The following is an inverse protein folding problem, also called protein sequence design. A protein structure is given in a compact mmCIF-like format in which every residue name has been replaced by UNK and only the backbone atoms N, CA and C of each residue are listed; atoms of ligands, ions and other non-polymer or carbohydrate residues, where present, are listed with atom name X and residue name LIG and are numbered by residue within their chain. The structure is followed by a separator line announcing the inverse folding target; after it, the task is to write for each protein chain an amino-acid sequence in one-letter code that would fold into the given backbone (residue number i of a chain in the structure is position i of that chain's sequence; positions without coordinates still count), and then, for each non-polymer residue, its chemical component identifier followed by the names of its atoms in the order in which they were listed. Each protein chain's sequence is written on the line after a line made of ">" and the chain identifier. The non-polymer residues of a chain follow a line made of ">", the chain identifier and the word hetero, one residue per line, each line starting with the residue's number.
data_IF_123620643823
#
_entry.id   IF_123620643823
#
_cell.length_a   1.000
_cell.length_b   1.000
_cell.length_c   1.000
_cell.angle_alpha   90.00
_cell.angle_beta   90.00
_cell.angle_gamma   90.00
#
_symmetry.space_group_name_H-M   'P 1'
#
loop_
_entity.id
_entity.type
_entity.pdbx_description
1 polymer ?
#
# COMPACT_ATOMS: atom_id res chain seq x y z
N UNK A 1 -31.30 16.18 -13.45
CA UNK A 1 -31.42 15.15 -13.56
C UNK A 1 -30.81 13.62 -12.80
N UNK A 2 -31.75 13.11 -12.17
CA UNK A 2 -31.35 12.24 -10.94
C UNK A 2 -30.59 11.27 -11.94
N UNK A 3 -29.59 11.02 -11.17
CA UNK A 3 -28.31 9.78 -11.47
C UNK A 3 -28.64 8.93 -10.94
N UNK A 4 -30.02 8.09 -11.01
CA UNK A 4 -30.31 6.77 -10.60
C UNK A 4 -28.97 5.97 -9.85
N UNK A 5 -28.92 5.64 -8.38
CA UNK A 5 -27.86 4.79 -8.43
C UNK A 5 -28.33 3.29 -8.11
N UNK A 6 -27.79 2.60 -8.71
CA UNK A 6 -27.92 0.76 -9.20
C UNK A 6 -27.89 0.19 -8.35
N UNK A 7 -28.14 -0.48 -7.87
CA UNK A 7 -27.77 -1.61 -6.84
C UNK A 7 -27.93 -3.20 -7.40
N UNK A 8 -26.93 -3.51 -6.80
CA UNK A 8 -26.71 -5.08 -7.33
C UNK A 8 -26.64 -6.10 -6.06
N UNK A 9 -27.33 -7.15 -6.11
CA UNK A 9 -27.21 -7.82 -4.51
C UNK A 9 -27.15 -9.18 -5.37
N UNK A 10 -26.21 -10.48 -4.87
CA UNK A 10 -25.82 -11.51 -4.70
C UNK A 10 -25.60 -12.18 -5.97
N UNK A 11 -24.18 -11.15 -6.65
CA UNK A 11 -23.95 -11.80 -8.03
C UNK A 11 -23.23 -12.60 -7.80
N UNK A 12 -23.62 -13.32 -8.21
CA UNK A 12 -22.33 -14.97 -8.55
C UNK A 12 -21.87 -14.94 -9.17
N UNK A 13 -21.68 -14.55 -10.95
CA UNK A 13 -21.17 -14.33 -11.88
C UNK A 13 -21.56 -12.96 -13.16
N UNK A 14 -20.36 -12.66 -13.11
CA UNK A 14 -20.60 -11.27 -13.98
C UNK A 14 -19.24 -11.27 -14.54
N UNK A 15 -19.98 -11.50 -16.34
CA UNK A 15 -18.78 -11.52 -17.29
C UNK A 15 -18.13 -9.98 -17.84
N UNK A 16 -18.29 -9.09 -17.90
CA UNK A 16 -18.74 -7.97 -18.21
C UNK A 16 -19.43 -7.29 -18.19
N UNK A 17 -18.72 -5.87 -17.38
CA UNK A 17 -19.59 -4.53 -17.01
C UNK A 17 -19.35 -3.43 -17.55
N UNK A 18 -20.18 -2.43 -18.60
CA UNK A 18 -19.67 -1.15 -18.63
C UNK A 18 -21.30 -0.36 -18.04
N UNK A 19 -20.06 0.69 -17.18
CA UNK A 19 -21.49 1.49 -16.59
C UNK A 19 -20.62 2.63 -16.81
N UNK A 20 -22.19 3.87 -16.60
CA UNK A 20 -21.71 5.06 -16.69
C UNK A 20 -22.20 5.99 -15.47
N UNK A 21 -23.03 5.53 -14.11
CA UNK A 21 -23.52 5.87 -13.47
C UNK A 21 -22.84 5.20 -12.14
N UNK A 22 -23.14 5.99 -11.20
CA UNK A 22 -22.94 5.01 -9.45
C UNK A 22 -23.54 3.77 -9.39
N UNK A 23 -23.13 3.00 -8.56
CA UNK A 23 -23.68 1.69 -8.56
C UNK A 23 -23.07 1.08 -6.99
N UNK A 24 -23.68 0.20 -6.55
CA UNK A 24 -23.58 -0.10 -5.17
C UNK A 24 -23.56 -2.02 -5.53
N UNK A 25 -22.54 -2.67 -5.41
CA UNK A 25 -22.61 -3.89 -5.05
C UNK A 25 -21.99 -5.02 -3.79
N UNK A 26 -23.13 -5.91 -3.32
CA UNK A 26 -23.46 -6.82 -2.22
C UNK A 26 -23.45 -7.83 -2.63
N UNK A 27 -22.11 -8.56 -2.34
CA UNK A 27 -21.73 -10.34 -2.25
C UNK A 27 -21.61 -10.37 -3.46
N UNK A 28 -20.25 -10.63 -4.26
CA UNK A 28 -19.88 -10.69 -5.15
C UNK A 28 -19.16 -11.95 -5.46
N UNK A 29 -19.56 -12.47 -5.99
CA UNK A 29 -18.81 -13.89 -5.76
C UNK A 29 -17.43 -14.06 -6.96
N UNK A 30 -18.13 -13.51 -8.29
CA UNK A 30 -16.85 -13.78 -9.46
C UNK A 30 -17.10 -12.60 -10.19
N UNK A 31 -16.06 -11.61 -10.55
CA UNK A 31 -16.23 -10.32 -11.73
C UNK A 31 -15.45 -10.74 -12.51
N UNK A 32 -15.26 -10.54 -13.80
CA UNK A 32 -14.48 -11.24 -14.98
C UNK A 32 -13.49 -9.38 -15.62
N UNK A 33 -14.21 -8.95 -15.75
CA UNK A 33 -14.27 -7.27 -16.45
C UNK A 33 -15.18 -6.26 -16.32
N UNK A 34 -14.66 -5.09 -15.06
CA UNK A 34 -15.57 -4.15 -14.94
C UNK A 34 -14.81 -2.88 -15.10
N UNK A 35 -15.23 -2.00 -16.14
CA UNK A 35 -14.89 -0.99 -16.59
C UNK A 35 -16.21 0.37 -15.93
N UNK A 36 -16.21 1.31 -15.14
CA UNK A 36 -16.67 2.13 -15.17
C UNK A 36 -16.24 3.72 -15.05
N UNK A 37 -16.52 4.32 -15.14
CA UNK A 37 -16.29 6.28 -15.06
C UNK A 37 -16.72 6.77 -13.81
N UNK A 38 -17.51 6.21 -12.88
CA UNK A 38 -18.35 6.80 -11.57
C UNK A 38 -18.04 6.45 -10.19
N UNK A 39 -18.90 7.32 -8.99
CA UNK A 39 -18.55 6.49 -7.73
C UNK A 39 -18.81 4.77 -7.26
N UNK A 40 -17.91 4.47 -7.40
CA UNK A 40 -18.86 2.67 -6.61
C UNK A 40 -18.44 2.36 -5.15
N UNK A 41 -19.29 1.78 -4.63
CA UNK A 41 -18.85 0.51 -3.54
C UNK A 41 -19.36 -0.56 -3.59
N UNK A 42 -18.42 -1.08 -2.84
CA UNK A 42 -18.17 -3.40 -2.98
C UNK A 42 -17.87 -3.18 -1.65
N UNK A 43 -19.39 -4.24 -1.38
CA UNK A 43 -19.47 -5.22 -0.27
C UNK A 43 -19.01 -6.74 -0.88
N UNK A 44 -18.23 -7.45 -0.36
CA UNK A 44 -18.33 -8.64 0.17
C UNK A 44 -17.82 -9.14 -1.37
N UNK A 45 -16.34 -9.18 -2.00
CA UNK A 45 -16.18 -9.59 -2.86
C UNK A 45 -15.16 -10.95 -3.21
N UNK A 46 -15.35 -11.96 -3.74
CA UNK A 46 -14.76 -13.07 -3.33
C UNK A 46 -13.68 -13.28 -4.32
N UNK A 47 -13.88 -12.65 -5.92
CA UNK A 47 -12.48 -12.99 -6.66
C UNK A 47 -13.11 -11.72 -7.75
N UNK A 48 -12.24 -10.96 -7.95
CA UNK A 48 -12.12 -9.82 -9.02
C UNK A 48 -10.69 -9.55 -9.84
N UNK A 49 -11.22 -9.97 -11.08
CA UNK A 49 -10.02 -10.38 -12.37
C UNK A 49 -9.56 -8.85 -12.87
N UNK A 50 -10.24 -8.63 -13.13
CA UNK A 50 -10.03 -6.95 -14.16
C UNK A 50 -10.91 -5.84 -13.51
N UNK A 51 -10.41 -4.71 -12.87
CA UNK A 51 -11.12 -3.27 -12.83
C UNK A 51 -10.48 -2.77 -13.46
N UNK A 52 -11.17 -1.46 -14.11
CA UNK A 52 -10.77 -0.27 -14.24
C UNK A 52 -11.93 1.11 -14.29
N UNK A 53 -11.39 1.88 -13.47
CA UNK A 53 -12.05 2.96 -12.79
C UNK A 53 -12.04 4.11 -12.91
N UNK A 54 -12.29 5.32 -13.22
CA UNK A 54 -12.13 6.61 -13.14
C UNK A 54 -12.38 7.23 -12.01
N UNK A 55 -13.06 7.08 -11.19
CA UNK A 55 -13.73 7.80 -9.57
C UNK A 55 -13.42 7.19 -8.36
N UNK A 56 -14.30 7.49 -7.89
CA UNK A 56 -13.89 7.22 -6.32
C UNK A 56 -14.41 6.04 -5.69
N UNK A 57 -13.68 5.02 -5.39
CA UNK A 57 -14.37 3.59 -4.60
C UNK A 57 -13.75 3.48 -3.44
N UNK A 58 -15.33 2.45 -2.52
CA UNK A 58 -14.89 1.75 -1.63
C UNK A 58 -15.18 0.55 -1.86
N UNK A 59 -14.30 -0.42 -0.97
CA UNK A 59 -14.30 -1.29 -1.11
C UNK A 59 -14.73 -2.28 0.44
N UNK A 60 -15.15 -2.86 1.11
CA UNK A 60 -15.16 -3.60 2.06
C UNK A 60 -15.54 -5.31 1.47
N UNK A 61 -14.39 -5.56 2.49
CA UNK A 61 -14.25 -7.45 2.44
C UNK A 61 -13.65 -7.87 1.00
N UNK A 62 -12.61 -7.76 0.61
CA UNK A 62 -11.90 -8.40 -0.83
C UNK A 62 -11.21 -9.38 -0.44
N UNK A 63 -11.73 -11.04 -0.85
CA UNK A 63 -10.52 -11.81 -0.75
C UNK A 63 -9.99 -12.06 -1.89
N UNK A 64 -9.99 -11.74 -2.92
CA UNK A 64 -8.98 -12.02 -4.13
C UNK A 64 -9.05 -10.87 -5.69
N UNK A 65 -8.19 -10.43 -5.21
CA UNK A 65 -8.22 -9.24 -6.73
C UNK A 65 -6.63 -9.36 -7.79
N UNK A 66 -7.02 -9.48 -8.96
CA UNK A 66 -5.71 -9.89 -9.81
C UNK A 66 -5.19 -8.57 -10.81
N UNK A 67 -6.39 -7.35 -10.67
CA UNK A 67 -5.66 -6.29 -11.63
C UNK A 67 -6.80 -5.12 -11.20
N UNK A 68 -6.38 -4.11 -10.47
CA UNK A 68 -7.05 -3.14 -10.14
C UNK A 68 -6.16 -1.76 -11.17
N UNK A 69 -6.81 -0.89 -11.68
CA UNK A 69 -6.38 0.01 -12.81
C UNK A 69 -7.27 1.43 -12.19
N UNK A 70 -7.09 2.21 -11.39
CA UNK A 70 -7.57 3.49 -10.67
C UNK A 70 -7.44 4.71 -11.48
N UNK A 71 -7.78 5.40 -10.88
CA UNK A 71 -7.74 7.06 -11.54
C UNK A 71 -8.08 8.25 -10.13
N UNK A 72 -8.66 7.85 -9.35
CA UNK A 72 -8.94 8.84 -7.86
C UNK A 72 -9.14 7.98 -6.41
N UNK A 73 -9.70 8.73 -5.80
CA UNK A 73 -9.73 8.34 -4.25
C UNK A 73 -10.48 6.51 -3.77
N UNK A 74 -9.69 6.28 -3.38
CA UNK A 74 -10.30 5.05 -2.89
C UNK A 74 -10.01 4.51 -1.11
N UNK A 75 -10.77 3.85 -0.73
CA UNK A 75 -10.52 2.79 0.68
C UNK A 75 -10.71 1.86 0.15
N UNK A 76 -10.11 0.86 0.92
CA UNK A 76 -9.98 -0.63 0.93
C UNK A 76 -10.20 -0.76 2.44
N UNK A 77 -11.07 -1.47 3.02
CA UNK A 77 -11.04 -2.30 4.34
C UNK A 77 -11.19 -3.85 3.98
N UNK A 78 -10.40 -4.45 4.26
CA UNK A 78 -9.85 -5.75 4.62
C UNK A 78 -9.71 -6.55 3.05
N UNK A 79 -8.39 -6.51 2.97
CA UNK A 79 -7.91 -7.57 2.01
C UNK A 79 -7.24 -8.67 2.07
N UNK A 80 -7.64 -9.70 1.26
CA UNK A 80 -6.69 -10.64 1.89
C UNK A 80 -6.10 -10.99 0.81
N UNK A 81 -5.94 -10.69 -0.35
CA UNK A 81 -4.97 -10.77 -1.28
C UNK A 81 -5.04 -10.04 -2.53
N UNK A 82 -3.95 -9.49 -2.76
CA UNK A 82 -4.12 -8.39 -3.90
C UNK A 82 -2.85 -8.88 -4.94
N UNK A 83 -3.03 -8.73 -6.02
CA UNK A 83 -1.82 -9.51 -7.20
C UNK A 83 -1.25 -8.07 -7.82
N UNK A 84 -1.87 -7.37 -8.37
CA UNK A 84 -1.48 -6.20 -9.04
C UNK A 84 -2.06 -5.07 -8.91
N UNK A 85 -1.77 -3.94 -8.41
CA UNK A 85 -2.70 -2.52 -8.30
C UNK A 85 -1.37 -1.55 -8.99
N UNK A 86 -2.13 -0.44 -9.68
CA UNK A 86 -1.98 0.74 -10.13
C UNK A 86 -3.31 2.00 -9.89
N UNK A 87 -2.50 3.19 -9.67
CA UNK A 87 -3.70 4.14 -8.81
C UNK A 87 -2.54 5.34 -8.85
N UNK A 88 -3.46 6.42 -9.55
CA UNK A 88 -2.65 7.27 -9.28
C UNK A 88 -2.99 8.11 -8.46
N UNK A 89 -3.75 8.35 -7.46
CA UNK A 89 -4.19 9.16 -6.63
C UNK A 89 -4.22 8.54 -5.37
N UNK A 90 -4.75 9.53 -4.15
CA UNK A 90 -4.77 9.10 -2.25
C UNK A 90 -5.76 7.62 -2.05
N UNK A 91 -5.10 7.06 -1.64
CA UNK A 91 -5.47 5.58 -1.03
C UNK A 91 -5.67 5.56 0.78
N UNK A 92 -6.34 4.75 0.91
CA UNK A 92 -6.29 4.49 2.62
C UNK A 92 -7.03 3.05 2.23
N UNK A 93 -5.94 1.92 3.00
CA UNK A 93 -5.93 0.26 3.18
C UNK A 93 -5.33 0.23 4.25
N UNK A 94 -7.13 -0.63 5.10
CA UNK A 94 -7.19 -1.08 6.34
C UNK A 94 -6.83 -2.99 6.47
N UNK A 95 -6.27 -3.05 6.90
CA UNK A 95 -5.83 -4.74 6.79
C UNK A 95 -5.78 -5.32 5.66
N UNK A 96 -4.66 -5.67 5.56
CA UNK A 96 -4.06 -6.49 3.82
C UNK A 96 -3.00 -7.44 4.04
N UNK A 97 -3.65 -8.72 4.57
CA UNK A 97 -3.02 -10.22 4.72
C UNK A 97 -1.72 -9.90 3.60
N UNK A 98 -2.04 -9.75 2.12
CA UNK A 98 -0.63 -10.01 1.39
C UNK A 98 -0.77 -8.86 -0.17
N UNK A 99 -0.02 -8.33 -0.38
CA UNK A 99 0.19 -7.62 -1.43
C UNK A 99 1.39 -8.02 -2.17
N UNK A 100 1.14 -8.35 -3.59
CA UNK A 100 2.36 -8.61 -4.60
C UNK A 100 2.83 -7.63 -5.53
N UNK A 101 2.38 -6.33 -5.92
CA UNK A 101 2.77 -5.73 -6.81
C UNK A 101 2.12 -4.08 -6.67
N UNK A 102 2.34 -3.48 -5.78
CA UNK A 102 1.32 -1.96 -6.12
C UNK A 102 2.54 -0.72 -6.84
N UNK A 103 2.09 -0.29 -7.70
CA UNK A 103 2.39 0.88 -8.21
C UNK A 103 1.58 2.24 -8.07
N UNK A 104 1.89 3.10 -7.29
CA UNK A 104 1.07 4.14 -7.06
C UNK A 104 1.83 5.37 -7.44
N UNK A 105 1.35 7.05 -7.19
CA UNK A 105 2.02 8.08 -7.92
C UNK A 105 1.49 9.12 -6.69
N UNK A 106 0.46 8.97 -5.76
CA UNK A 106 0.18 9.72 -4.77
C UNK A 106 0.30 9.72 -3.31
N UNK A 107 -0.24 10.06 -1.95
CA UNK A 107 -0.30 9.70 -0.95
C UNK A 107 -0.98 8.81 -0.76
N UNK A 108 -0.35 7.81 0.40
CA UNK A 108 -1.06 6.82 0.99
C UNK A 108 -1.37 6.60 2.32
N UNK A 109 -2.43 6.08 3.21
CA UNK A 109 -2.32 5.40 4.40
C UNK A 109 -2.12 4.13 4.42
N UNK A 110 -1.50 3.61 5.06
CA UNK A 110 -1.61 1.75 5.62
C UNK A 110 -1.91 1.50 6.90
N UNK A 111 -3.01 0.79 7.47
CA UNK A 111 -2.87 0.01 8.94
C UNK A 111 -3.28 -0.93 8.76
N UNK A 112 -2.05 -2.00 8.86
CA UNK A 112 -2.22 -3.31 9.34
C UNK A 112 -1.34 -4.18 7.99
N UNK A 113 -0.46 -4.12 7.77
CA UNK A 113 0.03 -5.01 6.53
C UNK A 113 0.36 -6.09 6.77
N UNK A 114 0.01 -7.67 6.87
CA UNK A 114 1.01 -8.82 7.35
C UNK A 114 2.08 -9.30 5.99
N UNK A 115 2.05 -8.74 4.85
CA UNK A 115 2.99 -9.31 3.94
C UNK A 115 2.85 -8.43 2.14
N UNK A 116 4.16 -8.10 2.28
CA UNK A 116 4.24 -6.86 0.70
C UNK A 116 5.33 -7.63 0.03
N UNK A 117 4.93 -7.57 -1.17
CA UNK A 117 6.24 -7.93 -1.87
C UNK A 117 7.07 -6.97 -3.08
N UNK A 118 6.84 -6.26 -3.26
CA UNK A 118 6.78 -5.34 -4.16
C UNK A 118 6.25 -3.49 -4.15
N UNK A 119 6.55 -2.83 -4.03
CA UNK A 119 5.77 -1.69 -3.54
C UNK A 119 6.39 -0.85 -4.00
N UNK A 120 6.27 -0.01 -5.07
CA UNK A 120 7.02 1.36 -5.99
C UNK A 120 5.89 2.97 -5.62
N UNK A 121 6.25 3.61 -5.36
CA UNK A 121 5.60 5.38 -4.72
C UNK A 121 6.56 6.30 -5.36
N UNK A 122 5.78 7.51 -5.83
CA UNK A 122 6.93 8.06 -5.76
C UNK A 122 6.10 9.77 -4.55
N UNK A 123 5.31 9.39 -3.82
CA UNK A 123 4.98 10.64 -2.96
C UNK A 123 4.34 9.86 -1.59
N UNK A 124 4.24 10.55 -0.75
CA UNK A 124 4.44 10.74 0.72
C UNK A 124 3.16 9.38 1.67
N UNK A 125 3.93 8.77 2.22
CA UNK A 125 3.31 7.57 2.80
C UNK A 125 3.11 7.61 4.34
N UNK A 126 1.90 7.07 5.28
CA UNK A 126 2.26 6.81 6.43
C UNK A 126 1.88 5.12 6.04
N UNK A 127 2.49 4.47 7.02
CA UNK A 127 2.16 2.72 7.60
C UNK A 127 2.49 2.32 9.04
N UNK A 128 1.19 1.75 9.74
CA UNK A 128 0.87 1.48 11.16
C UNK A 128 1.18 0.00 10.50
N UNK A 129 1.49 -0.61 11.27
CA UNK A 129 1.71 -2.28 11.64
C UNK A 129 2.00 -3.22 10.56
N UNK A 130 3.43 -3.35 9.91
CA UNK A 130 3.92 -3.75 8.96
C UNK A 130 4.40 -4.97 9.71
N UNK A 131 4.79 -6.25 9.13
CA UNK A 131 4.74 -7.50 9.64
C UNK A 131 5.93 -8.00 8.70
N UNK A 132 5.73 -7.73 7.22
CA UNK A 132 6.90 -8.53 6.41
C UNK A 132 7.00 -7.43 5.39
N UNK A 133 7.81 -6.77 4.55
CA UNK A 133 8.23 -6.09 3.63
C UNK A 133 9.32 -6.81 3.14
N UNK A 134 9.31 -7.35 1.28
CA UNK A 134 10.80 -7.51 0.96
C UNK A 134 11.08 -6.57 -0.34
N UNK A 135 10.31 -5.66 -0.88
CA UNK A 135 11.02 -4.69 -1.57
C UNK A 135 10.11 -3.56 -1.29
N UNK A 136 10.66 -2.43 -1.21
CA UNK A 136 10.26 -1.18 -1.24
C UNK A 136 11.30 0.19 -1.84
N UNK A 137 10.76 0.80 -2.88
CA UNK A 137 11.25 1.77 -3.29
C UNK A 137 10.15 3.30 -3.06
N UNK A 138 10.33 3.98 -2.90
CA UNK A 138 10.58 5.28 -2.74
C UNK A 138 10.98 6.53 -2.86
N UNK A 139 10.30 7.81 -3.61
CA UNK A 139 11.42 8.64 -3.87
C UNK A 139 10.99 9.83 -2.98
N UNK A 140 9.81 9.97 -1.55
CA UNK A 140 9.60 10.85 -1.23
C UNK A 140 9.66 10.43 0.60
N UNK A 141 8.37 11.35 1.61
CA UNK A 141 8.99 11.27 2.66
C UNK A 141 8.38 10.34 3.28
N UNK A 142 8.43 9.46 4.35
CA UNK A 142 7.32 8.42 4.74
C UNK A 142 7.52 8.62 6.36
N UNK A 143 5.95 7.55 7.26
CA UNK A 143 6.48 7.53 8.35
C UNK A 143 5.97 5.95 8.71
N UNK A 144 7.03 5.31 9.72
CA UNK A 144 6.73 3.84 9.98
C UNK A 144 6.97 3.87 11.35
N UNK A 145 5.81 3.16 11.93
CA UNK A 145 4.92 3.12 13.25
C UNK A 145 5.63 1.61 13.87
N UNK A 146 5.11 0.73 12.89
CA UNK A 146 5.69 -1.02 13.41
C UNK A 146 6.39 -1.69 12.06
N UNK A 147 7.23 -2.19 11.97
CA UNK A 147 7.71 -3.02 11.22
C UNK A 147 8.71 -4.09 12.01
N UNK A 148 7.82 -5.11 11.79
CA UNK A 148 8.87 -6.50 12.20
C UNK A 148 9.86 -7.17 11.33
N UNK A 149 9.37 -6.78 9.86
CA UNK A 149 10.91 -7.64 9.27
C UNK A 149 10.48 -6.55 7.80
N UNK A 150 12.10 -5.93 7.06
CA UNK A 150 12.35 -5.47 6.71
C UNK A 150 13.46 -5.91 5.22
N UNK A 151 13.52 -6.77 4.19
CA UNK A 151 14.39 -6.96 3.56
C UNK A 151 15.03 -5.91 2.44
N UNK A 152 14.19 -4.95 2.07
CA UNK A 152 15.25 -4.15 0.93
C UNK A 152 14.66 -2.97 1.02
N UNK A 153 15.20 -1.86 1.30
CA UNK A 153 14.56 -0.11 1.28
C UNK A 153 15.00 0.33 0.61
N UNK A 154 14.87 1.63 -0.39
CA UNK A 154 15.26 2.34 -1.39
C UNK A 154 14.69 3.58 -1.27
N UNK A 155 14.61 4.08 -0.36
CA UNK A 155 14.47 5.59 -0.35
C UNK A 155 15.82 6.87 -0.97
N UNK A 156 15.24 8.09 -1.06
CA UNK A 156 15.35 9.34 -1.63
C UNK A 156 15.28 10.59 -0.51
N UNK A 157 13.97 10.62 0.55
CA UNK A 157 13.79 11.67 0.95
C UNK A 157 13.70 10.55 2.74
N UNK A 158 13.51 12.01 3.15
CA UNK A 158 13.13 12.23 4.68
C UNK A 158 12.18 10.80 5.30
N UNK A 159 12.44 10.23 6.66
CA UNK A 159 12.19 8.90 6.71
C UNK A 159 12.03 9.06 8.28
N UNK A 160 10.63 8.62 8.66
CA UNK A 160 10.64 8.67 10.11
C UNK A 160 10.62 6.94 10.26
N UNK A 161 10.73 6.52 11.30
CA UNK A 161 10.48 5.38 11.93
C UNK A 161 10.89 4.81 13.33
N UNK A 162 9.72 4.59 13.87
CA UNK A 162 9.16 4.55 15.28
C UNK A 162 9.91 2.97 15.92
N UNK A 163 9.35 1.90 15.70
CA UNK A 163 9.93 0.85 16.06
C UNK A 163 10.29 -0.33 14.86
N UNK A 164 11.65 -0.75 14.90
CA UNK A 164 11.43 -2.19 13.59
C UNK A 164 12.33 -3.01 14.27
N UNK A 165 12.39 -4.58 14.17
CA UNK A 165 12.77 -5.50 14.76
C UNK A 165 13.95 -6.30 13.87
N UNK A 166 13.64 -5.75 12.41
CA UNK A 166 15.45 -6.63 11.71
C UNK A 166 14.96 -6.25 10.57
N UNK A 167 15.90 -5.18 9.80
CA UNK A 167 16.01 -4.60 8.28
C UNK A 167 17.35 -5.40 8.13
N UNK A 168 17.30 -5.65 6.80
CA UNK A 168 18.28 -6.27 6.04
C UNK A 168 18.96 -5.52 4.85
N UNK A 169 18.88 -4.41 4.32
CA UNK A 169 19.18 -3.96 3.44
C UNK A 169 18.32 -2.48 3.46
N UNK A 170 19.15 -1.31 3.72
CA UNK A 170 18.64 -0.17 4.04
C UNK A 170 19.72 0.88 2.73
N UNK A 171 18.89 1.94 2.11
CA UNK A 171 19.87 2.68 1.14
C UNK A 171 18.89 3.76 1.13
N UNK A 172 18.98 4.76 1.47
CA UNK A 172 18.82 6.12 1.63
C UNK A 172 19.14 7.43 1.31
N UNK A 173 19.32 8.52 0.62
CA UNK A 173 20.33 9.58 0.20
C UNK A 173 19.93 10.93 1.27
N UNK A 174 19.18 11.10 2.03
CA UNK A 174 18.27 12.13 2.55
C UNK A 174 18.02 11.67 4.15
N UNK A 175 17.62 12.58 5.01
CA UNK A 175 17.55 12.45 6.89
C UNK A 175 16.21 11.26 7.43
N UNK A 176 17.11 10.99 8.44
CA UNK A 176 16.63 9.97 8.77
C UNK A 176 16.46 10.23 10.52
N UNK A 177 15.24 9.85 10.84
CA UNK A 177 15.11 9.76 12.26
C UNK A 177 14.67 8.26 12.65
N UNK A 178 15.34 6.99 13.65
CA UNK A 178 14.99 6.27 14.41
C UNK A 178 14.60 6.04 15.42
N UNK A 179 13.64 5.87 16.61
CA UNK A 179 13.79 5.36 17.80
C UNK A 179 14.21 4.10 18.21
N UNK A 180 13.51 3.26 17.75
CA UNK A 180 13.93 1.64 18.12
C UNK A 180 14.41 0.59 16.75
N UNK A 181 15.59 -0.06 17.39
CA UNK A 181 16.03 -0.82 15.81
C UNK A 181 16.73 -1.84 16.58
N UNK A 182 15.94 -3.44 16.78
CA UNK A 182 16.58 -4.23 17.34
C UNK A 182 17.59 -4.84 16.66
N UNK A 183 17.66 -4.95 15.39
CA UNK A 183 18.94 -5.71 14.50
C UNK A 183 18.94 -5.03 12.78
N UNK A 184 20.00 -4.28 12.62
CA UNK A 184 20.24 -3.69 11.69
C UNK A 184 21.57 -4.84 10.27
N UNK A 185 21.25 -5.07 9.52
CA UNK A 185 22.49 -6.29 8.67
C UNK A 185 23.35 -5.41 7.98
N UNK A 186 22.51 -4.28 6.85
CA UNK A 186 23.64 -3.37 5.82
C UNK A 186 22.79 -2.02 6.15
N UNK A 187 23.34 -0.92 5.92
CA UNK A 187 22.74 0.40 5.74
C UNK A 187 23.94 1.17 5.25
N UNK A 188 23.29 2.14 4.10
CA UNK A 188 24.12 2.65 3.06
C UNK A 188 23.13 4.26 3.12
N UNK A 189 23.63 5.29 4.07
CA UNK A 189 23.35 6.77 3.91
C UNK A 189 24.19 7.92 3.40
N UNK A 190 23.29 8.84 2.90
CA UNK A 190 24.52 10.28 3.03
C UNK A 190 24.53 11.30 3.42
N UNK A 191 23.17 11.61 4.13
CA UNK A 191 22.86 12.71 5.41
C UNK A 191 22.35 12.35 6.23
N UNK A 192 21.98 13.53 6.93
CA UNK A 192 21.99 13.72 8.60
C UNK A 192 21.08 12.26 9.38
N UNK A 193 21.27 11.32 10.40
CA UNK A 193 21.09 10.61 10.98
C UNK A 193 20.41 10.66 12.35
N UNK A 194 19.41 10.51 13.10
CA UNK A 194 19.11 10.50 14.50
C UNK A 194 18.45 8.88 14.87
N UNK A 195 19.19 8.33 16.01
CA UNK A 195 19.15 7.41 16.28
C UNK A 195 19.32 7.53 17.92
N UNK A 196 17.89 6.88 18.54
CA UNK A 196 17.43 7.14 20.21
C UNK A 196 18.01 5.40 20.37
N UNK A 197 17.54 4.42 19.74
CA UNK A 197 17.64 2.74 20.08
C UNK A 197 18.28 1.94 19.11
N UNK A 198 19.45 1.40 19.15
CA UNK A 198 19.81 0.48 18.57
C UNK A 198 20.38 -0.90 19.08
N UNK A 199 19.97 -1.86 19.13
CA UNK A 199 20.57 -3.15 20.04
C UNK A 199 21.70 -3.48 18.88
N UNK A 200 21.51 -4.00 17.92
CA UNK A 200 22.77 -4.64 16.96
C UNK A 200 22.68 -3.86 15.75
N UNK A 201 24.01 -3.33 15.09
CA UNK A 201 24.51 -3.30 14.06
C UNK A 201 25.33 -4.00 13.43
N UNK A 202 25.02 -4.66 12.26
CA UNK A 202 26.40 -5.23 11.79
C UNK A 202 27.48 -4.24 10.21
N UNK A 203 26.82 -3.47 9.88
CA UNK A 203 27.12 -2.65 9.10
C UNK A 203 26.67 -1.46 8.11
N UNK A 204 27.46 0.01 8.91
CA UNK A 204 26.87 1.21 8.44
C UNK A 204 28.30 1.45 7.26
N UNK A 205 27.67 2.70 6.38
CA UNK A 205 28.33 3.35 5.19
C UNK A 205 27.46 4.26 5.63
N UNK A 206 27.74 5.70 5.38
CA UNK A 206 27.38 7.00 5.08
C UNK A 206 28.39 8.11 5.10
N UNK A 207 27.92 9.61 5.04
CA UNK A 207 29.19 10.80 5.13
C UNK A 207 28.61 11.11 6.49
N UNK A 208 29.71 11.17 7.42
CA UNK A 208 29.63 11.83 8.64
C UNK A 208 28.62 13.58 9.11
N UNK A 209 27.81 13.12 9.67
CA UNK A 209 27.46 14.22 10.37
C UNK A 209 26.65 13.68 11.76
N UNK A 210 27.49 13.09 12.83
CA UNK A 210 26.80 13.25 14.21
C UNK A 210 26.43 14.47 14.57
N UNK A 211 25.55 14.80 15.48
CA UNK A 211 24.61 15.85 16.08
C UNK A 211 23.94 15.23 17.46
#
# INVERSE_FOLDING_TARGET
>A
MDAEAQQWDGVTFFRRFEGANAQQWDGVTFFRRFVDANAQQWDEVTFFRRFEGAEAQQWDGVTFFRRFEGANAQQWDGVTFFRRFVDANAQQWDEVTFFRRFEGANAQQWDGVTFFRRFVDANAQQWDGVTFFRRFVDANAQLWDEVTFFRRFVGANAQLWDEVTFFRRFVDANAQQWDEVTFFRRFVGANAQQWDGVTFFRRFVGAEAQQ
#
